data_IF_835585905829
#
_entry.id   IF_835585905829
#
_cell.length_a   1.000
_cell.length_b   1.000
_cell.length_c   1.000
_cell.angle_alpha   90.00
_cell.angle_beta   90.00
_cell.angle_gamma   90.00
#
_symmetry.space_group_name_H-M   'P 1'
#
loop_
_entity.id
_entity.type
_entity.pdbx_description
1 polymer ?
#
# COMPACT_ATOMS: atom_id res chain seq x y z
N UNK A 1 14.14 -31.73 -54.66
CA UNK A 1 14.61 -30.85 -56.14
C UNK A 1 16.00 -30.93 -56.29
N UNK A 2 17.03 -31.16 -55.61
CA UNK A 2 17.92 -31.17 -56.51
C UNK A 2 18.83 -32.41 -57.14
N UNK A 3 18.19 -33.37 -56.61
CA UNK A 3 18.29 -35.04 -57.65
C UNK A 3 17.97 -34.59 -58.99
N UNK A 4 17.22 -33.85 -59.52
CA UNK A 4 16.61 -33.75 -61.13
C UNK A 4 17.57 -33.31 -61.85
N UNK A 5 18.46 -32.16 -61.52
CA UNK A 5 19.04 -30.80 -62.11
C UNK A 5 20.02 -31.88 -62.84
N UNK A 6 20.78 -32.95 -62.06
CA UNK A 6 22.21 -32.95 -62.28
C UNK A 6 21.98 -33.88 -63.28
N UNK A 7 20.79 -34.64 -63.86
CA UNK A 7 20.57 -35.11 -64.98
C UNK A 7 20.14 -34.72 -66.40
N UNK A 8 19.62 -33.28 -66.35
CA UNK A 8 19.75 -32.30 -67.26
C UNK A 8 20.48 -31.93 -68.08
N UNK A 9 21.69 -31.19 -67.18
CA UNK A 9 22.77 -30.70 -67.43
C UNK A 9 23.85 -31.43 -68.46
N UNK A 10 23.67 -32.93 -68.69
CA UNK A 10 24.65 -33.68 -69.29
C UNK A 10 24.17 -33.55 -70.66
N UNK A 11 22.82 -33.59 -71.12
CA UNK A 11 21.95 -33.71 -72.08
C UNK A 11 21.99 -32.45 -73.06
N UNK A 12 21.89 -31.28 -71.96
CA UNK A 12 22.10 -30.20 -72.96
C UNK A 12 23.58 -29.95 -73.61
N UNK A 13 24.78 -30.46 -73.27
CA UNK A 13 26.01 -30.58 -73.88
C UNK A 13 26.21 -30.81 -75.18
N UNK A 14 25.27 -31.62 -75.62
CA UNK A 14 25.81 -32.35 -76.97
C UNK A 14 25.10 -31.54 -78.28
N UNK A 15 23.94 -30.11 -77.92
CA UNK A 15 23.65 -29.02 -78.80
C UNK A 15 24.12 -28.06 -79.00
N UNK A 16 24.84 -27.56 -78.33
CA UNK A 16 25.56 -26.07 -77.74
C UNK A 16 26.84 -26.10 -78.27
N UNK A 17 27.83 -25.83 -78.96
CA UNK A 17 29.12 -25.50 -79.16
C UNK A 17 29.76 -25.30 -78.34
N UNK A 18 31.33 -24.82 -78.02
CA UNK A 18 31.80 -24.61 -76.67
C UNK A 18 31.70 -23.63 -75.94
N UNK A 19 31.59 -22.90 -77.13
CA UNK A 19 31.58 -21.27 -76.60
C UNK A 19 30.08 -20.39 -76.06
N UNK A 20 29.07 -21.82 -76.40
CA UNK A 20 27.66 -21.56 -75.93
C UNK A 20 27.27 -22.35 -74.15
N UNK A 21 27.97 -23.55 -74.06
CA UNK A 21 28.23 -24.63 -73.15
C UNK A 21 28.57 -23.48 -71.92
N UNK A 22 29.72 -22.39 -72.45
CA UNK A 22 30.46 -21.95 -71.40
C UNK A 22 29.34 -20.56 -70.64
N UNK A 23 28.56 -20.15 -71.49
CA UNK A 23 27.90 -19.20 -71.00
C UNK A 23 27.02 -19.27 -70.43
N UNK A 24 26.12 -20.53 -70.94
CA UNK A 24 25.10 -21.24 -70.56
C UNK A 24 25.26 -21.50 -68.75
N UNK A 25 26.33 -22.18 -68.53
CA UNK A 25 26.97 -22.45 -67.59
C UNK A 25 27.07 -21.52 -66.57
N UNK A 26 27.65 -20.43 -66.88
CA UNK A 26 27.81 -19.31 -65.89
C UNK A 26 26.48 -18.70 -65.34
N UNK A 27 25.17 -18.54 -66.67
CA UNK A 27 23.97 -18.19 -66.77
C UNK A 27 23.23 -19.17 -65.61
N UNK A 28 23.61 -20.54 -65.16
CA UNK A 28 23.13 -21.43 -64.05
C UNK A 28 24.10 -21.30 -62.71
N UNK A 29 25.46 -21.13 -62.77
CA UNK A 29 25.60 -20.89 -61.47
C UNK A 29 25.34 -19.84 -61.01
N UNK A 30 24.95 -18.41 -61.83
CA UNK A 30 24.46 -17.40 -61.09
C UNK A 30 22.72 -17.31 -60.54
N UNK A 31 22.32 -18.32 -61.27
CA UNK A 31 20.65 -18.67 -60.64
C UNK A 31 20.67 -19.58 -59.55
N UNK A 32 21.92 -20.34 -60.07
CA UNK A 32 21.83 -21.28 -58.37
C UNK A 32 22.53 -20.57 -56.80
N UNK A 33 22.93 -19.08 -56.99
CA UNK A 33 23.91 -18.32 -56.37
C UNK A 33 22.51 -17.61 -55.39
N UNK A 34 21.86 -17.01 -56.72
CA UNK A 34 20.79 -15.91 -56.33
C UNK A 34 19.62 -17.26 -55.74
N UNK A 35 19.25 -18.13 -55.67
CA UNK A 35 18.19 -18.72 -55.37
C UNK A 35 18.72 -19.48 -54.16
N UNK A 36 19.90 -19.65 -53.65
CA UNK A 36 20.58 -20.22 -52.54
C UNK A 36 20.37 -19.28 -51.62
N UNK A 37 20.96 -17.67 -52.33
CA UNK A 37 20.75 -16.40 -51.56
C UNK A 37 19.10 -16.23 -51.01
N UNK A 38 18.42 -16.32 -51.76
CA UNK A 38 16.96 -16.18 -51.43
C UNK A 38 16.68 -16.92 -50.55
N UNK A 39 16.70 -18.35 -50.43
CA UNK A 39 16.19 -19.08 -49.58
C UNK A 39 16.73 -18.78 -48.15
N UNK A 40 17.99 -18.94 -48.14
CA UNK A 40 18.98 -17.83 -46.72
C UNK A 40 17.95 -16.98 -46.23
N UNK A 41 18.14 -15.77 -47.19
CA UNK A 41 17.08 -14.48 -46.66
C UNK A 41 15.47 -14.78 -46.32
N UNK A 42 14.79 -15.88 -46.65
CA UNK A 42 13.65 -16.09 -46.20
C UNK A 42 13.75 -16.86 -44.91
N UNK A 43 14.06 -17.85 -44.56
CA UNK A 43 15.02 -17.93 -43.34
C UNK A 43 15.07 -17.56 -42.60
N UNK A 44 15.78 -16.73 -42.53
CA UNK A 44 16.35 -15.25 -41.34
C UNK A 44 15.46 -14.54 -40.89
N UNK A 45 14.52 -13.88 -42.10
CA UNK A 45 13.19 -12.70 -42.15
C UNK A 45 11.89 -14.11 -40.92
N UNK A 46 12.11 -15.27 -41.36
CA UNK A 46 11.17 -16.08 -40.83
C UNK A 46 11.76 -16.21 -39.29
N UNK A 47 12.51 -16.48 -39.31
CA UNK A 47 13.46 -16.54 -37.46
C UNK A 47 13.23 -14.91 -36.86
N UNK A 48 13.40 -13.72 -37.42
CA UNK A 48 13.25 -12.86 -36.65
C UNK A 48 11.93 -12.31 -37.14
N UNK A 49 11.01 -12.91 -37.35
CA UNK A 49 9.47 -12.75 -37.24
C UNK A 49 9.43 -13.60 -35.95
N UNK A 50 9.82 -14.49 -35.92
CA UNK A 50 9.44 -15.42 -34.66
C UNK A 50 9.93 -14.68 -33.53
N UNK A 51 11.23 -14.14 -33.06
CA UNK A 51 11.71 -13.80 -32.39
C UNK A 51 10.81 -12.10 -32.11
N UNK A 52 10.64 -11.56 -32.68
CA UNK A 52 9.64 -10.57 -32.53
C UNK A 52 8.42 -10.55 -32.43
N UNK A 53 7.95 -11.40 -32.89
CA UNK A 53 6.65 -11.95 -32.20
C UNK A 53 6.69 -12.50 -30.81
N UNK A 54 7.45 -13.22 -30.65
CA UNK A 54 7.79 -13.59 -28.95
C UNK A 54 8.06 -12.69 -28.22
N UNK A 55 9.00 -11.43 -28.74
CA UNK A 55 9.10 -10.11 -27.73
C UNK A 55 7.55 -9.55 -27.44
N UNK A 56 6.98 -9.35 -28.46
CA UNK A 56 5.60 -9.14 -28.33
C UNK A 56 4.44 -9.55 -27.42
N UNK A 57 4.72 -11.23 -27.36
CA UNK A 57 3.89 -11.47 -26.58
C UNK A 57 4.23 -11.62 -24.95
N UNK A 58 4.88 -11.42 -25.12
CA UNK A 58 6.12 -11.34 -23.41
C UNK A 58 5.63 -9.73 -23.23
N UNK A 59 5.43 -8.68 -23.92
CA UNK A 59 5.15 -7.17 -23.08
C UNK A 59 3.62 -7.56 -22.97
N UNK A 60 2.56 -7.58 -24.09
CA UNK A 60 1.49 -7.95 -23.78
C UNK A 60 1.08 -8.46 -22.48
N UNK A 61 1.68 -10.11 -22.53
CA UNK A 61 1.58 -10.70 -21.13
C UNK A 61 1.83 -9.73 -19.64
N UNK A 62 2.98 -9.25 -19.95
CA UNK A 62 3.36 -8.00 -18.30
C UNK A 62 2.32 -6.81 -18.91
N UNK A 63 1.46 -6.24 -19.79
CA UNK A 63 0.70 -5.73 -19.83
C UNK A 63 -0.58 -5.90 -18.93
N UNK A 64 -0.93 -7.37 -18.99
CA UNK A 64 -2.06 -7.99 -18.60
C UNK A 64 -1.80 -8.55 -17.23
N UNK A 65 -0.57 -8.66 -16.93
CA UNK A 65 -0.40 -9.04 -15.27
C UNK A 65 -0.69 -7.11 -14.52
N UNK A 66 0.04 -6.18 -15.25
CA UNK A 66 0.34 -4.82 -14.62
C UNK A 66 -1.19 -4.62 -14.05
N UNK A 67 -1.89 -4.65 -15.51
CA UNK A 67 -3.69 -4.26 -15.54
C UNK A 67 -3.93 -5.09 -14.15
N UNK A 68 -4.50 -6.52 -13.91
CA UNK A 68 -4.26 -7.14 -12.64
C UNK A 68 -3.85 -6.57 -11.64
N UNK A 69 -2.46 -6.22 -11.44
CA UNK A 69 -1.83 -5.63 -10.30
C UNK A 69 -2.50 -4.37 -9.85
N UNK A 70 -2.79 -3.56 -11.12
CA UNK A 70 -3.27 -2.38 -10.73
C UNK A 70 -4.86 -2.47 -10.08
N UNK A 71 -5.48 -3.49 -10.78
CA UNK A 71 -6.95 -3.70 -10.48
C UNK A 71 -6.87 -4.46 -8.87
N UNK A 72 -5.94 -4.82 -8.73
CA UNK A 72 -5.68 -5.86 -7.05
C UNK A 72 -5.30 -4.39 -6.17
N UNK A 73 -4.56 -3.45 -6.47
CA UNK A 73 -3.99 -2.85 -5.64
C UNK A 73 -5.08 -1.26 -5.58
N UNK A 74 -5.79 -0.94 -6.57
CA UNK A 74 -7.32 -0.56 -6.62
C UNK A 74 -8.42 -1.52 -5.55
N UNK A 75 -8.48 -2.64 -5.69
CA UNK A 75 -8.77 -3.47 -4.58
C UNK A 75 -8.47 -3.95 -3.31
N UNK A 76 -7.36 -2.66 -3.21
CA UNK A 76 -7.32 -2.52 -1.44
C UNK A 76 -8.35 -2.35 -0.90
N UNK A 77 -9.03 -3.10 -0.96
CA UNK A 77 -10.43 -2.70 0.03
C UNK A 77 -10.61 -1.46 1.14
N UNK A 78 -9.25 -1.11 1.68
CA UNK A 78 -9.29 -0.30 2.56
C UNK A 78 -8.02 0.71 2.14
N UNK A 79 -8.56 1.98 2.06
CA UNK A 79 -7.68 3.05 2.20
C UNK A 79 -6.92 3.30 2.64
N UNK A 80 -5.50 3.91 2.68
CA UNK A 80 -4.18 4.49 3.44
C UNK A 80 -4.92 5.40 4.25
N UNK A 81 -4.53 5.17 5.62
CA UNK A 81 -4.66 6.23 6.58
C UNK A 81 -6.08 5.59 7.35
N UNK A 82 -6.79 4.53 7.27
CA UNK A 82 -7.81 4.06 7.40
C UNK A 82 -7.44 2.98 8.73
N UNK A 83 -7.90 4.19 9.62
CA UNK A 83 -7.60 3.24 11.60
C UNK A 83 -9.08 2.41 11.46
N UNK A 84 -8.60 1.14 12.41
CA UNK A 84 -9.90 0.44 12.47
C UNK A 84 -9.24 -0.07 14.37
N UNK A 85 -9.76 -0.47 14.92
CA UNK A 85 -9.39 -1.12 16.32
C UNK A 85 -9.08 -2.85 16.12
N UNK A 86 -7.93 -3.34 16.33
CA UNK A 86 -7.71 -4.51 16.48
C UNK A 86 -7.60 -5.41 17.24
N UNK A 87 -8.09 -6.66 17.65
CA UNK A 87 -7.88 -7.23 18.58
C UNK A 87 -7.10 -7.98 17.86
N UNK A 88 -5.24 -8.71 18.72
CA UNK A 88 -4.53 -9.54 18.34
C UNK A 88 -4.94 -10.97 18.68
N UNK A 89 -4.41 -11.74 17.36
CA UNK A 89 -5.06 -13.19 17.93
C UNK A 89 -4.15 -13.69 18.72
N UNK A 90 -2.48 -13.12 19.10
CA UNK A 90 -1.94 -13.47 19.81
C UNK A 90 -1.09 -12.27 21.30
N UNK A 91 -1.11 -12.37 22.41
CA UNK A 91 -1.09 -11.06 23.20
C UNK A 91 0.95 -11.90 22.97
N UNK A 92 1.75 -11.10 22.65
CA UNK A 92 3.31 -11.19 23.10
C UNK A 92 3.66 -11.41 24.52
N UNK A 93 4.39 -12.22 24.60
CA UNK A 93 5.12 -12.06 26.34
C UNK A 93 5.36 -10.80 26.84
N UNK A 94 5.72 -10.17 28.21
CA UNK A 94 6.39 -9.66 28.40
C UNK A 94 7.67 -9.32 27.70
N UNK A 95 7.71 -7.86 27.85
CA UNK A 95 8.81 -7.57 26.91
C UNK A 95 8.95 -7.46 25.29
N UNK A 96 8.20 -8.22 24.67
CA UNK A 96 7.67 -8.04 23.11
C UNK A 96 6.94 -7.37 23.02
N UNK A 97 7.32 -6.28 21.57
CA UNK A 97 6.84 -5.34 21.04
C UNK A 97 5.24 -5.80 20.63
N UNK A 98 4.13 -5.10 20.38
CA UNK A 98 3.02 -5.71 19.63
C UNK A 98 3.43 -5.74 18.09
N UNK A 99 4.64 -4.53 17.57
CA UNK A 99 5.06 -4.60 16.44
C UNK A 99 5.41 -5.46 15.47
N UNK A 100 5.49 -6.80 16.50
CA UNK A 100 5.94 -7.90 15.63
C UNK A 100 4.65 -9.06 15.15
N UNK A 101 3.95 -8.99 15.38
CA UNK A 101 2.57 -9.55 15.30
C UNK A 101 1.82 -8.72 14.30
N UNK A 102 1.99 -7.55 13.92
CA UNK A 102 1.20 -6.44 13.47
C UNK A 102 1.01 -7.08 12.07
N UNK A 103 -0.41 -7.11 10.90
CA UNK A 103 -0.45 -7.36 9.97
C UNK A 103 0.16 -6.59 8.43
N UNK A 104 1.13 -7.25 7.43
CA UNK A 104 1.78 -6.65 7.20
C UNK A 104 0.61 -5.91 5.87
N UNK A 105 1.53 -4.32 5.98
CA UNK A 105 0.70 -3.24 5.53
C UNK A 105 0.14 -2.07 6.24
N UNK A 106 -0.11 -2.56 7.55
CA UNK A 106 -0.60 -1.79 9.23
C UNK A 106 0.76 -1.13 9.89
N UNK A 107 0.22 -0.48 10.78
CA UNK A 107 1.00 0.04 12.00
C UNK A 107 0.29 0.45 13.08
N UNK A 108 0.52 -0.02 14.40
CA UNK A 108 0.65 0.35 15.47
C UNK A 108 -0.08 2.25 15.68
N UNK A 109 -1.26 2.99 15.95
CA UNK A 109 -1.31 3.89 16.47
C UNK A 109 -0.72 4.62 17.36
N UNK A 110 0.85 4.94 17.47
CA UNK A 110 1.72 4.70 18.59
C UNK A 110 2.36 6.33 18.18
N UNK A 111 2.07 6.65 17.78
CA UNK A 111 2.84 8.12 17.11
C UNK A 111 3.70 8.03 16.27
N UNK A 112 3.91 6.85 15.82
CA UNK A 112 5.55 6.53 15.30
C UNK A 112 5.19 6.64 13.49
N UNK A 113 6.11 6.00 12.58
CA UNK A 113 5.62 5.85 11.06
C UNK A 113 4.13 6.90 10.86
N UNK A 114 3.99 8.14 11.14
CA UNK A 114 2.89 9.29 10.79
C UNK A 114 1.72 8.73 10.82
N UNK A 115 1.56 7.28 12.03
CA UNK A 115 0.19 7.44 12.94
C UNK A 115 0.00 8.33 13.38
N UNK A 116 -1.25 8.78 13.84
CA UNK A 116 -1.46 9.24 15.25
C UNK A 116 -1.33 8.60 16.38
N UNK A 117 -1.07 8.97 17.81
CA UNK A 117 -0.64 8.39 18.97
C UNK A 117 -2.27 7.52 19.31
N UNK A 118 -2.54 6.83 19.72
CA UNK A 118 -4.06 6.52 20.32
C UNK A 118 -4.41 5.59 21.29
N UNK A 119 -3.10 5.40 21.63
CA UNK A 119 -2.76 4.29 22.89
C UNK A 119 -3.60 5.31 23.85
N UNK A 120 -4.09 4.31 25.24
CA UNK A 120 -4.88 4.46 25.86
C UNK A 120 -6.02 5.91 25.66
N UNK A 121 -6.72 5.67 24.93
CA UNK A 121 -7.48 7.37 24.15
C UNK A 121 -8.83 6.32 23.50
N UNK A 122 -9.65 7.19 23.76
CA UNK A 122 -10.84 6.99 23.00
C UNK A 122 -10.64 8.16 21.81
N UNK A 123 -12.01 7.46 20.89
CA UNK A 123 -11.25 8.07 19.31
C UNK A 123 -12.35 9.24 19.64
N UNK A 124 -12.43 10.47 19.59
CA UNK A 124 -13.72 11.31 18.50
C UNK A 124 -13.72 11.79 17.36
N UNK A 125 -14.65 11.94 16.64
CA UNK A 125 -14.50 12.26 14.93
C UNK A 125 -15.02 14.01 14.91
N UNK A 126 -14.39 13.86 14.37
CA UNK A 126 -14.56 15.33 13.83
C UNK A 126 -14.87 15.55 12.01
N UNK A 127 -15.14 16.98 11.89
CA UNK A 127 -15.29 17.71 10.55
C UNK A 127 -14.12 18.80 10.20
N UNK A 128 -13.85 19.08 11.47
CA UNK A 128 -12.95 20.39 11.55
C UNK A 128 -11.38 19.89 11.49
N UNK A 129 -10.68 20.60 9.87
CA UNK A 129 -9.90 20.38 9.73
C UNK A 129 -8.49 20.65 10.99
N UNK A 130 -8.52 21.41 11.80
CA UNK A 130 -8.20 22.11 12.60
C UNK A 130 -7.82 21.14 13.94
N UNK A 131 -8.90 20.45 14.14
CA UNK A 131 -9.18 19.51 15.42
C UNK A 131 -8.59 18.02 15.14
N UNK A 132 -8.34 17.61 13.55
CA UNK A 132 -7.56 16.32 13.54
C UNK A 132 -6.51 16.32 14.35
N UNK A 133 -6.07 15.33 15.16
CA UNK A 133 -5.45 14.76 15.40
C UNK A 133 -5.14 15.69 16.96
N UNK A 134 -6.01 16.22 17.29
CA UNK A 134 -5.96 17.27 18.57
C UNK A 134 -6.52 16.02 19.76
N UNK A 135 -5.73 16.54 20.97
CA UNK A 135 -6.18 15.38 22.13
C UNK A 135 -6.56 16.06 23.24
N UNK A 136 -6.89 15.58 24.57
CA UNK A 136 -7.36 15.78 25.62
C UNK A 136 -8.10 14.88 26.38
N UNK A 137 -8.92 15.20 27.22
CA UNK A 137 -9.63 14.61 29.00
C UNK A 137 -8.68 14.19 29.52
N UNK A 138 -8.88 13.80 30.39
CA UNK A 138 -7.94 13.17 31.74
C UNK A 138 -8.84 11.92 31.95
N UNK A 139 -7.86 10.77 32.46
CA UNK A 139 -8.36 9.67 33.02
C UNK A 139 -9.17 9.78 34.24
N UNK A 140 -8.97 11.20 35.19
CA UNK A 140 -9.50 11.15 36.36
C UNK A 140 -9.88 12.38 36.82
N UNK A 141 -11.03 12.73 37.13
CA UNK A 141 -11.44 14.29 37.98
C UNK A 141 -11.48 14.32 39.46
N UNK A 142 -11.34 15.81 39.47
CA UNK A 142 -12.51 15.40 40.97
C UNK A 142 -13.19 16.77 40.75
N UNK A 143 -14.59 16.80 41.80
CA UNK A 143 -15.35 17.73 41.77
C UNK A 143 -15.05 18.60 43.13
N UNK A 144 -15.26 20.04 43.25
CA UNK A 144 -15.23 20.86 44.08
C UNK A 144 -17.05 21.28 44.37
N UNK A 145 -17.52 21.00 45.59
CA UNK A 145 -18.52 21.74 46.00
C UNK A 145 -18.25 23.20 46.95
N UNK A 146 -18.60 24.10 46.29
CA UNK A 146 -18.78 25.27 47.23
C UNK A 146 -19.90 25.92 47.59
N UNK A 147 -20.15 25.76 48.85
CA UNK A 147 -21.63 26.35 49.58
C UNK A 147 -21.62 27.84 50.45
N UNK A 148 -22.67 28.38 50.17
CA UNK A 148 -22.93 29.68 50.30
C UNK A 148 -23.98 30.08 51.39
N UNK A 149 -23.45 29.92 52.73
CA UNK A 149 -24.55 29.81 53.76
C UNK A 149 -25.63 31.47 53.58
N UNK A 150 -26.59 31.12 53.46
CA UNK A 150 -27.04 32.13 53.86
C UNK A 150 -27.11 32.84 55.02
N UNK A 151 -26.63 34.46 54.87
CA UNK A 151 -26.46 35.14 55.64
C UNK A 151 -27.65 35.37 56.59
N UNK A 152 -27.43 35.20 57.81
CA UNK A 152 -28.70 35.00 59.25
C UNK A 152 -28.29 36.80 59.39
N UNK A 153 -29.09 37.62 58.82
CA UNK A 153 -28.77 38.92 59.40
C UNK A 153 -29.24 38.68 60.71
N UNK A 154 -28.45 38.82 61.80
CA UNK A 154 -29.22 39.13 63.03
C UNK A 154 -29.66 40.40 63.51
N UNK A 155 -30.97 40.76 63.39
CA UNK A 155 -31.21 41.83 63.97
C UNK A 155 -30.72 42.35 65.74
N UNK A 156 -30.05 43.10 65.50
CA UNK A 156 -29.31 43.82 66.59
C UNK A 156 -29.54 43.34 68.09
N UNK A 157 -28.76 41.87 68.62
CA UNK A 157 -28.35 42.47 69.96
C UNK A 157 -27.33 41.97 69.99
N UNK A 158 -26.98 43.62 70.81
CA UNK A 158 -25.51 44.19 71.62
C UNK A 158 -24.16 43.26 71.32
N UNK A 159 -23.69 44.44 70.53
CA UNK A 159 -22.23 44.52 70.49
C UNK A 159 -20.99 44.20 71.78
N UNK A 160 -20.54 43.10 71.62
CA UNK A 160 -19.17 43.19 72.76
C UNK A 160 -17.98 41.84 71.74
N UNK A 161 -17.75 42.27 70.90
CA UNK A 161 -16.56 41.16 70.93
C UNK A 161 -15.82 41.87 69.01
N UNK A 162 -14.69 42.30 69.06
CA UNK A 162 -13.74 42.53 67.87
C UNK A 162 -13.80 41.00 67.63
N UNK A 163 -14.02 40.25 66.98
CA UNK A 163 -13.58 38.75 66.40
C UNK A 163 -14.55 39.03 64.72
N UNK A 164 -13.96 39.51 63.81
CA UNK A 164 -14.31 38.86 62.34
C UNK A 164 -14.66 37.70 62.35
N UNK A 165 -15.75 36.35 62.36
CA UNK A 165 -16.35 35.61 62.92
C UNK A 165 -16.18 35.27 60.93
N UNK A 166 -14.72 35.17 60.46
CA UNK A 166 -14.78 34.57 59.02
C UNK A 166 -15.83 33.11 58.80
N UNK A 167 -16.84 33.20 58.32
CA UNK A 167 -17.21 31.82 58.12
C UNK A 167 -16.66 31.12 57.12
N UNK A 168 -15.62 29.77 58.20
CA UNK A 168 -14.98 28.99 57.10
C UNK A 168 -15.65 28.29 55.85
N UNK A 169 -15.35 28.83 54.68
CA UNK A 169 -15.52 27.64 54.06
C UNK A 169 -15.17 26.78 53.43
N UNK A 170 -15.35 25.88 54.45
CA UNK A 170 -15.04 24.39 54.60
C UNK A 170 -15.11 24.21 53.20
N UNK A 171 -13.98 23.71 52.30
CA UNK A 171 -14.37 22.95 51.16
C UNK A 171 -13.98 22.14 51.21
N UNK A 172 -15.31 20.94 50.83
CA UNK A 172 -15.48 19.59 50.75
C UNK A 172 -14.68 19.39 49.28
N UNK A 173 -13.66 18.82 49.48
CA UNK A 173 -13.16 18.08 48.34
C UNK A 173 -13.22 16.49 48.60
N UNK A 174 -13.89 15.85 47.84
CA UNK A 174 -14.20 15.05 47.54
C UNK A 174 -12.61 14.44 47.01
N UNK A 175 -12.39 12.66 47.29
CA UNK A 175 -11.23 11.87 46.29
C UNK A 175 -11.01 12.37 44.52
N UNK A 176 -10.39 11.80 44.44
CA UNK A 176 -10.14 11.63 42.71
C UNK A 176 -10.86 10.12 42.42
N UNK A 177 -11.46 10.16 41.47
CA UNK A 177 -12.28 9.02 40.82
C UNK A 177 -11.90 9.27 40.02
N UNK A 178 -11.81 7.47 39.41
CA UNK A 178 -11.80 7.23 38.00
C UNK A 178 -13.27 6.61 37.29
N UNK A 179 -13.56 7.42 37.03
CA UNK A 179 -15.26 7.46 36.16
C UNK A 179 -15.41 6.52 34.44
N UNK A 180 -14.62 5.41 34.66
CA UNK A 180 -14.38 4.51 33.56
C UNK A 180 -15.34 3.67 33.69
N UNK A 181 -16.62 3.60 32.69
CA UNK A 181 -17.31 2.17 32.60
C UNK A 181 -16.83 1.38 32.25
N UNK A 182 -17.51 0.04 32.47
CA UNK A 182 -17.28 -1.62 32.12
C UNK A 182 -16.81 -1.55 30.27
N UNK A 183 -15.43 -2.27 30.16
CA UNK A 183 -14.44 -1.47 28.37
C UNK A 183 -13.70 -2.65 28.25
N UNK A 184 -13.42 -2.84 27.33
CA UNK A 184 -12.29 -3.49 26.35
C UNK A 184 -11.30 -2.84 25.98
N UNK A 185 -10.26 -2.87 26.42
CA UNK A 185 -8.99 -2.20 25.13
C UNK A 185 -9.00 -3.27 24.02
N UNK A 186 -8.71 -2.74 22.71
CA UNK A 186 -8.15 -2.87 21.17
C UNK A 186 -7.25 -1.92 21.19
N UNK A 187 -6.04 -2.74 20.46
CA UNK A 187 -5.08 -2.34 19.37
C UNK A 187 -5.64 -1.34 18.51
N UNK A 188 -5.27 0.03 18.29
CA UNK A 188 -5.58 1.18 17.13
C UNK A 188 -4.69 0.44 15.80
N UNK A 189 -4.83 0.09 15.01
CA UNK A 189 -3.70 0.42 13.23
C UNK A 189 -4.55 1.20 12.34
N UNK A 190 -3.36 1.52 11.38
CA UNK A 190 -3.41 2.46 10.49
C UNK A 190 -3.05 1.66 9.47
N UNK A 191 -3.79 1.84 8.33
CA UNK A 191 -3.12 1.18 6.98
C UNK A 191 -1.89 1.95 6.24
N UNK A 192 -1.23 1.84 5.88
CA UNK A 192 0.43 2.25 5.37
C UNK A 192 -0.02 1.76 4.36
N UNK A 193 0.89 2.83 3.14
CA UNK A 193 1.22 2.53 2.09
C UNK A 193 1.55 1.21 1.31
#
# INVERSE_FOLDING_TARGET
>A
MMKLLGGALTIFSVILGILGYFGFQQVMKSQLEKWAQDEFKVKIEASKALAESAAQNANKSLGEVNAILAGLRAKAVVPIGTIVPWFPPEVPKEGVSLNTIVPQGWAICDGSNGTPNLQDRFVLGTLDPNSIGKQGGSKTHNHTASFSAPRFEADNVGSRGTGASEHDRTKVSVNEAEAMPPYTMLVYIMKLP
#
